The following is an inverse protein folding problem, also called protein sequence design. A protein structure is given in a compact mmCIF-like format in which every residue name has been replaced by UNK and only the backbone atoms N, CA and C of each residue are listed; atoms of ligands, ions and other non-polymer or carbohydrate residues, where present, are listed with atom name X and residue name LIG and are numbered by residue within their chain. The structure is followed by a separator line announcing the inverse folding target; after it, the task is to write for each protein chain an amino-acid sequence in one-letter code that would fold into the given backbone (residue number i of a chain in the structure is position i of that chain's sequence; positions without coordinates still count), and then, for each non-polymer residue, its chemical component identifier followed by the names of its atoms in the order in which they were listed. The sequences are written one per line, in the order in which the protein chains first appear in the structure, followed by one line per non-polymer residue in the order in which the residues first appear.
data_IF_405052211520
#
_entry.id   IF_405052211520
#
_cell.length_a   1.000
_cell.length_b   1.000
_cell.length_c   1.000
_cell.angle_alpha   90.00
_cell.angle_beta   90.00
_cell.angle_gamma   90.00
#
_symmetry.space_group_name_H-M   'P 1'
#
loop_
_entity.id
_entity.type
_entity.pdbx_description
1 polymer ?
#
# COMPACT_ATOMS: atom_id res chain seq x y z
N UNK A 1 0.36 18.09 16.10
CA UNK A 1 1.40 19.57 16.57
C UNK A 1 2.98 19.00 16.00
N UNK A 2 3.04 17.57 15.70
CA UNK A 2 4.89 17.08 15.62
C UNK A 2 5.27 16.69 14.10
N UNK A 3 4.39 17.12 13.21
CA UNK A 3 4.72 16.90 11.80
C UNK A 3 4.97 15.32 11.53
N UNK A 4 4.10 14.25 11.82
CA UNK A 4 4.18 12.92 12.02
C UNK A 4 3.34 12.35 11.16
N UNK A 5 3.65 11.03 10.57
CA UNK A 5 2.77 10.31 9.72
C UNK A 5 2.76 9.16 11.35
N UNK A 6 1.47 8.76 10.46
CA UNK A 6 0.67 7.45 11.36
C UNK A 6 1.11 6.31 10.41
N UNK A 7 2.00 5.25 10.53
CA UNK A 7 1.48 3.64 10.20
C UNK A 7 1.40 2.53 10.66
N UNK A 8 -0.36 1.85 10.16
CA UNK A 8 -0.59 0.88 11.03
C UNK A 8 -0.03 -0.61 11.13
N UNK A 9 1.12 -0.38 11.10
CA UNK A 9 2.34 -1.96 11.20
C UNK A 9 1.61 -2.49 11.79
N UNK A 10 1.36 -4.31 11.79
CA UNK A 10 1.17 -5.04 12.80
C UNK A 10 -0.53 -4.76 13.73
N UNK A 11 -0.84 -3.89 13.50
CA UNK A 11 -2.32 -3.90 14.08
C UNK A 11 -3.36 -5.09 13.43
N UNK A 12 -4.20 -5.18 13.89
CA UNK A 12 -5.11 -6.45 13.57
C UNK A 12 -6.58 -5.17 12.96
N UNK A 13 -6.85 -5.97 11.93
CA UNK A 13 -8.13 -5.51 10.96
C UNK A 13 -9.19 -4.63 11.92
N UNK A 14 -9.32 -4.72 12.86
CA UNK A 14 -10.25 -4.13 13.81
C UNK A 14 -9.69 -2.79 14.72
N UNK A 15 -8.72 -3.49 15.03
CA UNK A 15 -7.71 -1.90 15.75
C UNK A 15 -6.82 -0.79 14.52
N UNK A 16 -6.90 -1.34 13.31
CA UNK A 16 -6.75 -0.59 12.11
C UNK A 16 -8.14 0.34 11.97
N UNK A 17 -9.51 -0.26 11.77
CA UNK A 17 -10.67 0.78 11.95
C UNK A 17 -10.81 1.11 13.11
N UNK A 18 -11.09 0.89 14.20
CA UNK A 18 -10.84 2.02 15.40
C UNK A 18 -10.30 3.01 15.70
N UNK A 19 -8.60 2.60 15.02
CA UNK A 19 -7.79 3.64 15.39
C UNK A 19 -8.09 4.72 14.10
N UNK A 20 -8.41 4.40 12.95
CA UNK A 20 -8.97 5.18 11.68
C UNK A 20 -9.99 6.11 12.02
N UNK A 21 -11.35 5.86 12.87
CA UNK A 21 -12.46 6.31 13.35
C UNK A 21 -12.88 7.12 14.66
N UNK A 22 -11.25 6.89 16.04
CA UNK A 22 -10.99 7.39 16.44
C UNK A 22 -10.02 8.92 16.59
N UNK A 23 -9.64 8.94 15.08
CA UNK A 23 -8.81 9.92 14.40
C UNK A 23 -9.61 11.11 14.46
N UNK A 24 -9.15 12.64 14.18
CA UNK A 24 -9.70 13.84 13.58
C UNK A 24 -9.14 13.42 12.44
N UNK A 25 -10.42 14.02 11.16
CA UNK A 25 -10.45 14.09 10.03
C UNK A 25 -9.08 14.85 9.70
N UNK A 26 -8.36 15.55 10.25
CA UNK A 26 -7.20 16.22 9.61
C UNK A 26 -5.75 15.42 10.24
N UNK A 27 -6.03 14.41 10.70
CA UNK A 27 -4.93 13.40 11.26
C UNK A 27 -4.94 12.16 9.93
N UNK A 28 -6.28 12.21 9.30
CA UNK A 28 -6.27 10.75 8.75
C UNK A 28 -5.27 11.03 7.11
N UNK A 29 -5.76 12.53 6.94
CA UNK A 29 -4.83 12.07 5.41
C UNK A 29 -3.17 12.42 6.05
N UNK A 30 -2.74 11.94 7.05
CA UNK A 30 -1.18 11.39 7.37
C UNK A 30 -1.29 10.29 8.02
N UNK A 31 -2.04 9.62 7.81
CA UNK A 31 -2.00 7.65 8.04
C UNK A 31 -1.95 7.12 6.61
N UNK A 32 -1.64 6.56 7.12
CA UNK A 32 -1.20 5.06 5.95
C UNK A 32 -1.39 3.87 6.07
N UNK A 33 -2.21 2.98 6.36
CA UNK A 33 -2.77 1.89 6.23
C UNK A 33 -1.42 0.85 5.68
N UNK A 34 -0.37 0.84 6.19
CA UNK A 34 0.68 -0.37 5.98
C UNK A 34 0.39 -1.34 5.49
N UNK A 35 1.18 -2.21 4.97
CA UNK A 35 1.28 -3.33 3.58
C UNK A 35 0.09 -4.23 3.69
N UNK A 36 -1.05 -3.53 3.08
CA UNK A 36 -2.69 -4.29 3.31
C UNK A 36 -2.56 -5.28 2.29
N UNK A 37 -1.63 -5.56 1.62
CA UNK A 37 -2.35 -7.06 0.79
C UNK A 37 -1.38 -7.98 1.30
N UNK A 38 -0.97 -7.56 2.85
CA UNK A 38 -0.13 -8.91 3.20
C UNK A 38 -0.69 -10.05 4.06
N UNK A 39 -0.34 -11.08 3.87
CA UNK A 39 -1.54 -12.28 4.38
C UNK A 39 -2.18 -12.87 4.98
N UNK A 40 -1.52 -12.27 5.68
CA UNK A 40 -1.65 -12.44 7.55
C UNK A 40 -2.74 -10.90 7.99
N UNK A 41 -2.06 -10.23 7.46
CA UNK A 41 -3.12 -8.86 7.91
C UNK A 41 -3.70 -8.13 6.79
N UNK A 42 -4.39 -9.14 5.96
CA UNK A 42 -5.42 -8.49 4.68
C UNK A 42 -6.24 -8.19 4.89
N UNK A 43 -6.40 -6.45 4.48
CA UNK A 43 -7.83 -6.10 4.55
C UNK A 43 -8.48 -6.90 3.74
N UNK A 44 -9.86 -7.20 3.81
CA UNK A 44 -10.81 -7.55 3.66
C UNK A 44 -11.51 -5.92 2.51
N UNK A 45 -12.40 -6.52 1.46
CA UNK A 45 -12.26 -4.97 0.48
C UNK A 45 -13.40 -4.17 0.73
N UNK A 46 -14.40 -4.41 1.88
CA UNK A 46 -15.52 -3.86 2.36
C UNK A 46 -15.16 -3.31 3.91
N UNK A 47 -13.56 -3.73 4.30
CA UNK A 47 -12.60 -2.82 5.26
C UNK A 47 -11.96 -1.80 4.30
N UNK A 48 -11.61 -2.36 3.60
CA UNK A 48 -10.78 -1.12 2.46
C UNK A 48 -12.02 -0.15 2.24
N UNK A 49 -13.00 -0.42 1.46
CA UNK A 49 -13.78 0.27 1.32
C UNK A 49 -14.33 1.66 1.95
N UNK A 50 -14.75 0.98 3.26
CA UNK A 50 -15.22 1.72 4.21
C UNK A 50 -13.96 3.08 4.90
N UNK A 51 -12.69 2.44 4.81
CA UNK A 51 -11.43 3.30 5.50
C UNK A 51 -10.82 3.74 4.07
N UNK A 52 -10.83 3.84 3.11
CA UNK A 52 -10.81 4.65 1.48
C UNK A 52 -11.57 5.92 1.83
N UNK A 53 -12.65 6.33 2.02
CA UNK A 53 -14.03 7.43 3.00
C UNK A 53 -13.51 8.34 3.42
N UNK A 54 -12.50 7.39 4.49
CA UNK A 54 -11.89 8.31 5.57
C UNK A 54 -10.46 9.09 4.87
N UNK A 55 -10.19 8.69 3.92
CA UNK A 55 -8.68 10.13 3.68
C UNK A 55 -7.65 9.42 4.15
N UNK A 56 -7.44 8.24 4.11
CA UNK A 56 -6.06 7.93 4.64
C UNK A 56 -5.54 7.10 3.19
N UNK A 57 -3.96 7.35 3.31
CA UNK A 57 -3.69 6.09 1.86
C UNK A 57 -3.46 4.38 2.40
N UNK A 58 -3.21 3.93 1.63
CA UNK A 58 -3.20 2.50 1.55
C UNK A 58 -1.30 1.71 0.85
N UNK A 59 -0.62 1.48 1.61
CA UNK A 59 0.69 1.01 1.22
C UNK A 59 -0.11 -0.68 0.64
N UNK A 60 0.92 -0.61 -0.34
CA UNK A 60 1.11 -2.01 -0.69
C UNK A 60 2.41 -2.69 -1.07
N UNK A 61 2.59 -3.75 -0.81
CA UNK A 61 4.02 -4.31 -0.39
C UNK A 61 4.59 -5.27 -1.81
N UNK A 62 5.58 -5.29 -2.26
CA UNK A 62 6.10 -6.64 -2.91
C UNK A 62 6.35 -7.74 -2.54
N UNK A 63 6.86 -7.89 -1.13
CA UNK A 63 6.51 -8.93 0.00
C UNK A 63 6.15 -10.07 -0.47
N UNK A 64 4.45 -9.63 -0.58
CA UNK A 64 3.60 -10.84 -0.61
C UNK A 64 3.66 -11.93 -2.03
N UNK A 65 4.40 -10.99 -2.64
CA UNK A 65 4.68 -11.52 -4.19
C UNK A 65 6.14 -12.16 -4.68
N UNK A 66 7.24 -11.61 -3.88
CA UNK A 66 8.43 -11.86 -4.27
C UNK A 66 9.11 -12.34 -3.32
N UNK A 67 8.69 -12.44 -1.99
CA UNK A 67 9.12 -12.59 -0.90
C UNK A 67 9.15 -14.35 -1.21
N UNK A 68 10.12 -15.71 -1.02
CA UNK A 68 9.60 -17.05 -0.75
C UNK A 68 8.79 -17.57 0.76
N UNK A 69 9.07 -16.35 1.55
CA UNK A 69 8.47 -16.61 3.40
C UNK A 69 7.12 -15.98 3.14
N UNK A 70 6.89 -14.97 2.72
CA UNK A 70 5.33 -14.15 2.55
C UNK A 70 4.88 -14.45 1.55
N UNK A 71 5.36 -15.57 0.37
CA UNK A 71 4.67 -15.37 -0.80
C UNK A 71 3.29 -15.92 -0.28
N UNK A 72 1.89 -14.43 -1.02
CA UNK A 72 0.35 -15.00 -0.43
C UNK A 72 -0.23 -13.83 -2.22
N UNK A 73 0.39 -13.25 -2.65
CA UNK A 73 -0.22 -12.65 -3.78
C UNK A 73 0.72 -12.79 -5.20
N UNK A 74 -0.71 -12.58 -6.44
CA UNK A 74 0.18 -12.78 -7.42
C UNK A 74 -0.05 -11.20 -7.82
N UNK A 75 0.74 -11.03 -9.07
CA UNK A 75 0.80 -9.17 -9.75
C UNK A 75 -0.93 -9.04 -10.31
N UNK A 76 -1.75 -9.71 -10.75
CA UNK A 76 -2.95 -9.68 -10.96
C UNK A 76 -4.05 -9.55 -9.56
N UNK A 77 -3.45 -9.90 -8.81
CA UNK A 77 -4.46 -9.47 -7.61
C UNK A 77 -3.88 -8.58 -7.19
N UNK A 78 -2.81 -7.79 -7.01
CA UNK A 78 -2.22 -6.72 -6.89
C UNK A 78 -2.83 -5.73 -7.57
N UNK A 79 -2.46 -5.48 -9.15
CA UNK A 79 -2.94 -5.10 -9.73
C UNK A 79 -4.48 -4.76 -9.62
N UNK A 80 -5.13 -5.81 -9.78
CA UNK A 80 -6.46 -5.61 -9.16
C UNK A 80 -7.14 -4.43 -7.74
N UNK A 81 -6.14 -4.91 -6.91
CA UNK A 81 -6.35 -4.20 -5.57
C UNK A 81 -6.18 -2.88 -5.92
N UNK A 82 -5.15 -2.39 -6.70
CA UNK A 82 -4.93 -1.37 -6.74
C UNK A 82 -6.02 -0.69 -6.99
N UNK A 83 -6.50 -1.18 -8.25
CA UNK A 83 -8.06 -0.46 -9.46
C UNK A 83 -8.78 -0.47 -8.19
N UNK A 84 -8.94 -0.98 -7.34
CA UNK A 84 -10.42 -1.20 -6.44
C UNK A 84 -9.99 0.05 -5.68
N UNK A 85 -8.70 0.12 -4.79
CA UNK A 85 -8.62 1.00 -3.82
C UNK A 85 -8.61 2.61 -4.50
N UNK A 86 -7.69 2.95 -5.77
CA UNK A 86 -7.48 4.08 -6.54
C UNK A 86 -6.04 4.36 -6.95
N UNK A 87 -5.38 5.17 -7.85
CA UNK A 87 -4.44 5.07 -8.25
C UNK A 87 -3.93 6.09 -7.01
N UNK A 88 -4.56 7.36 -6.61
CA UNK A 88 -4.59 8.64 -5.33
C UNK A 88 -4.26 7.92 -4.12
N UNK A 89 -4.58 7.03 -3.72
CA UNK A 89 -4.52 6.42 -2.25
C UNK A 89 -3.25 5.31 -2.09
N UNK A 90 -2.92 5.00 -2.93
CA UNK A 90 -2.13 3.49 -3.09
C UNK A 90 -0.81 4.57 -3.67
N UNK A 91 0.38 3.79 -2.30
CA UNK A 91 1.69 3.74 -2.19
C UNK A 91 2.67 2.53 -2.58
N UNK A 92 3.08 2.40 -3.27
CA UNK A 92 3.92 0.87 -3.25
C UNK A 92 5.26 1.30 -2.49
N UNK A 93 5.11 0.23 -2.25
CA UNK A 93 7.14 -0.51 -1.33
C UNK A 93 7.18 -1.80 -2.16
N UNK A 94 8.46 -2.29 -1.41
CA UNK A 94 8.99 -3.50 -1.59
C UNK A 94 8.76 -4.14 -0.07
N UNK A 95 9.02 -3.89 0.96
CA UNK A 95 8.85 -4.89 2.34
C UNK A 95 10.04 -5.89 1.87
N UNK A 96 10.81 -5.81 1.39
CA UNK A 96 12.13 -6.65 0.94
C UNK A 96 12.99 -6.70 1.41
N UNK A 97 14.27 -7.61 1.35
CA UNK A 97 15.98 -7.74 1.78
C UNK A 97 15.64 -8.40 2.79
N UNK A 98 14.78 -9.30 2.95
CA UNK A 98 14.68 -10.40 3.82
C UNK A 98 16.01 -11.66 3.07
N UNK A 99 16.07 -12.49 3.92
CA UNK A 99 17.12 -13.54 3.33
C UNK A 99 16.04 -14.63 2.57
N UNK A 100 16.02 -14.94 1.24
CA UNK A 100 15.82 -15.65 0.49
C UNK A 100 14.97 -14.85 -0.38
N UNK A 101 14.37 -13.75 -0.32
CA UNK A 101 13.94 -12.40 -1.67
C UNK A 101 14.70 -12.26 -2.32
N UNK A 102 14.09 -11.76 -3.53
CA UNK A 102 15.25 -11.07 -4.29
C UNK A 102 15.43 -9.62 -4.15
N UNK A 103 16.10 -8.82 -4.77
CA UNK A 103 16.28 -7.55 -4.79
C UNK A 103 15.41 -6.36 -4.71
N UNK A 104 15.33 -5.79 -4.03
CA UNK A 104 14.26 -4.74 -3.56
C UNK A 104 14.53 -4.29 -4.85
N UNK A 105 15.14 -3.83 -5.58
CA UNK A 105 14.92 -2.96 -6.95
C UNK A 105 14.35 -3.58 -7.76
N UNK A 106 14.83 -5.00 -7.98
CA UNK A 106 14.62 -5.74 -8.81
C UNK A 106 12.98 -6.25 -8.63
N UNK A 107 12.48 -6.50 -7.81
CA UNK A 107 11.14 -6.39 -7.71
C UNK A 107 10.63 -5.27 -8.34
N UNK A 108 10.85 -3.76 -7.79
CA UNK A 108 10.23 -2.68 -7.90
C UNK A 108 10.15 -2.42 -9.50
N UNK A 109 11.03 -3.17 -10.17
CA UNK A 109 11.37 -2.78 -11.56
C UNK A 109 10.38 -4.16 -11.85
N UNK A 110 10.35 -5.03 -11.95
CA UNK A 110 9.41 -5.87 -12.30
C UNK A 110 8.15 -5.96 -12.05
N UNK A 111 7.80 -4.95 -10.73
CA UNK A 111 6.15 -5.18 -10.70
C UNK A 111 5.85 -3.77 -11.79
N UNK A 112 6.73 -2.88 -11.87
CA UNK A 112 6.10 -1.29 -13.01
C UNK A 112 6.40 -1.56 -14.19
N UNK A 113 7.12 -2.93 -14.58
CA UNK A 113 7.10 -3.63 -16.49
C UNK A 113 5.77 -4.39 -16.00
N UNK A 114 4.86 -4.71 -15.14
CA UNK A 114 4.35 -5.79 -15.33
C UNK A 114 3.20 -5.09 -15.57
N UNK A 115 3.05 -3.59 -14.14
CA UNK A 115 1.54 -2.92 -14.18
C UNK A 115 1.83 -2.32 -15.56
N UNK A 116 3.05 -2.06 -16.09
CA UNK A 116 2.60 -0.88 -17.27
C UNK A 116 2.10 -1.75 -18.54
N UNK A 117 2.60 -3.27 -18.72
CA UNK A 117 1.58 -4.16 -19.69
C UNK A 117 0.67 -4.39 -19.23
N UNK A 118 0.45 -4.45 -18.17
CA UNK A 118 -1.33 -4.63 -17.99
C UNK A 118 -2.55 -3.40 -17.56
N UNK A 119 -2.14 -2.34 -18.81
CA UNK A 119 -2.22 -1.01 -19.05
C UNK A 119 -2.63 0.37 -18.03
N UNK A 120 -1.82 -0.02 -17.11
CA UNK A 120 -1.34 1.51 -16.22
C UNK A 120 -0.62 1.94 -17.17
N UNK A 121 -1.12 3.47 -17.02
CA UNK A 121 -0.15 4.55 -17.58
C UNK A 121 1.13 5.07 -16.99
N UNK A 122 2.32 5.28 -17.60
CA UNK A 122 3.29 6.24 -17.09
C UNK A 122 3.15 6.75 -15.85
N UNK A 123 2.07 8.10 -16.16
CA UNK A 123 1.31 8.81 -15.31
C UNK A 123 1.16 8.69 -13.71
N UNK A 124 0.29 6.73 -14.48
CA UNK A 124 -0.34 6.38 -12.89
C UNK A 124 1.44 5.44 -11.91
N UNK A 125 1.80 4.50 -12.70
CA UNK A 125 3.14 4.43 -12.35
C UNK A 125 3.97 5.48 -11.51
N UNK A 126 4.39 6.61 -11.83
CA UNK A 126 4.95 7.81 -11.43
C UNK A 126 3.93 8.16 -9.93
N UNK A 127 2.76 8.20 -10.02
CA UNK A 127 2.00 8.23 -8.93
C UNK A 127 1.87 7.18 -8.01
N UNK A 128 2.12 6.05 -8.00
CA UNK A 128 2.14 4.94 -7.38
C UNK A 128 3.54 4.74 -6.54
N UNK A 129 4.32 4.74 -7.40
CA UNK A 129 5.69 4.48 -6.81
C UNK A 129 6.59 5.43 -6.15
N UNK A 130 6.16 7.25 -6.72
CA UNK A 130 6.55 8.42 -6.57
C UNK A 130 5.96 9.31 -5.67
N UNK A 131 4.96 10.32 -6.64
CA UNK A 131 4.51 11.36 -6.09
C UNK A 131 2.80 11.21 -5.14
N UNK A 132 2.37 10.14 -4.61
CA UNK A 132 1.81 9.78 -4.13
C UNK A 132 2.14 9.47 -2.34
N UNK A 133 3.62 9.30 -2.61
CA UNK A 133 4.35 9.19 -0.84
C UNK A 133 4.81 10.95 -0.67
N UNK A 134 5.55 11.44 -2.03
CA UNK A 134 5.43 13.02 -1.71
C UNK A 134 4.55 13.74 -1.21
N UNK A 135 3.76 13.60 -2.06
CA UNK A 135 1.84 14.05 -1.63
C UNK A 135 1.41 13.57 0.25
N UNK A 136 1.37 12.41 0.30
CA UNK A 136 1.17 12.33 2.04
C UNK A 136 2.24 12.80 2.91
N UNK A 137 3.74 13.06 2.35
CA UNK A 137 4.81 13.65 3.09
C UNK A 137 4.79 15.15 3.26
N UNK A 138 3.60 15.55 2.37
CA UNK A 138 3.92 17.14 1.85
C UNK A 138 5.25 17.70 1.83
N UNK A 139 6.24 17.03 0.93
CA UNK A 139 7.58 17.59 0.41
C UNK A 139 7.31 17.84 -1.07
#
# INVERSE_FOLDING_TARGET
ENNICLGTGHLSPLEITELVNFMPRQLRSKTIITHVNWGIFKLKQDTIAALKSKGVYFELTLAPIYSKQFKSENLDEFSGLIRFIGIDKCIISSDLGQIGSIDPIDAMRSSAEYLQSNGFSERELHALYSENAIKFLDI
#
